data_IF_937219826809
#
_entry.id   IF_937219826809
#
_cell.length_a   1.000
_cell.length_b   1.000
_cell.length_c   1.000
_cell.angle_alpha   90.00
_cell.angle_beta   90.00
_cell.angle_gamma   90.00
#
_symmetry.space_group_name_H-M   'P 1'
#
loop_
_entity.id
_entity.type
_entity.pdbx_description
1 polymer ?
#
# COMPACT_ATOMS: atom_id res chain seq x y z
N UNK A 1 -17.94 11.91 8.93
CA UNK A 1 -18.13 10.70 8.28
C UNK A 1 -18.76 10.63 6.47
N UNK A 2 -18.73 9.66 5.71
CA UNK A 2 -19.19 10.00 4.23
C UNK A 2 -20.62 9.27 4.73
N UNK A 3 -21.90 11.03 4.61
CA UNK A 3 -23.30 10.74 5.27
C UNK A 3 -24.01 9.86 4.13
N UNK A 4 -23.91 9.73 2.85
CA UNK A 4 -24.86 9.50 1.53
C UNK A 4 -23.58 8.35 0.89
N UNK A 5 -24.62 6.92 0.87
CA UNK A 5 -24.32 6.02 -0.06
C UNK A 5 -23.65 6.39 -1.56
N UNK A 6 -23.22 5.37 -2.27
CA UNK A 6 -22.92 5.30 -3.69
C UNK A 6 -25.04 5.81 -4.42
N UNK A 7 -25.03 6.05 -5.45
CA UNK A 7 -26.05 6.23 -6.35
C UNK A 7 -26.85 4.81 -6.33
N UNK A 8 -26.28 3.83 -6.81
CA UNK A 8 -26.64 2.18 -6.84
C UNK A 8 -26.74 2.00 -5.67
N UNK A 9 -26.30 1.86 -4.72
CA UNK A 9 -26.62 1.24 -3.15
C UNK A 9 -26.03 2.73 -2.11
N UNK A 10 -27.58 3.13 -2.13
CA UNK A 10 -27.54 4.25 -1.00
C UNK A 10 -27.32 4.25 0.60
N UNK A 11 -27.47 2.80 0.47
CA UNK A 11 -26.86 2.18 1.96
C UNK A 11 -25.71 1.91 2.22
N UNK A 12 -24.97 1.50 1.22
CA UNK A 12 -23.58 1.20 1.48
C UNK A 12 -22.58 3.04 1.28
N UNK A 13 -22.12 2.65 1.98
CA UNK A 13 -20.85 3.82 2.33
C UNK A 13 -19.65 3.91 2.44
N UNK A 14 -18.79 4.61 1.64
CA UNK A 14 -17.75 4.37 1.51
C UNK A 14 -16.64 4.15 2.52
N UNK A 15 -15.71 3.15 2.80
CA UNK A 15 -15.37 3.24 4.56
C UNK A 15 -13.88 3.94 4.25
N UNK A 16 -13.32 4.63 3.16
CA UNK A 16 -11.90 4.82 3.40
C UNK A 16 -11.85 5.96 1.42
N UNK A 17 -10.81 6.76 1.45
CA UNK A 17 -10.95 7.41 -0.26
C UNK A 17 -9.38 6.54 -0.65
N UNK A 18 -10.12 5.62 -1.59
CA UNK A 18 -9.03 5.39 -2.71
C UNK A 18 -9.29 4.25 -3.70
N UNK A 19 -8.83 3.50 -4.42
CA UNK A 19 -7.39 3.96 -4.95
C UNK A 19 -7.13 5.40 -5.69
N UNK A 20 -6.67 6.09 -4.90
CA UNK A 20 -6.08 7.65 -5.86
C UNK A 20 -4.80 7.50 -6.62
N UNK A 21 -5.21 7.35 -7.97
CA UNK A 21 -3.86 6.81 -8.49
C UNK A 21 -3.01 8.74 -9.12
N UNK A 22 -2.09 7.52 -9.73
CA UNK A 22 -0.91 9.09 -10.49
C UNK A 22 -0.54 8.16 -11.70
N UNK A 23 -0.43 8.88 -12.65
CA UNK A 23 0.69 8.32 -13.63
C UNK A 23 2.36 9.19 -13.05
N UNK A 24 3.08 9.33 -14.42
CA UNK A 24 4.16 10.35 -13.96
C UNK A 24 4.91 10.38 -15.68
N UNK A 25 4.95 11.79 -15.20
CA UNK A 25 4.96 13.11 -14.07
C UNK A 25 3.40 12.96 -13.76
N UNK A 26 3.09 13.79 -12.32
CA UNK A 26 1.91 13.78 -12.02
C UNK A 26 0.92 15.04 -13.40
N UNK A 27 -0.09 14.66 -13.52
CA UNK A 27 -0.71 15.62 -14.82
C UNK A 27 -1.85 16.22 -13.39
N UNK A 28 -2.22 17.33 -14.21
CA UNK A 28 -2.96 18.44 -13.52
C UNK A 28 -4.51 17.61 -13.18
N UNK A 29 -4.92 16.94 -13.78
CA UNK A 29 -5.84 16.17 -13.21
C UNK A 29 -6.03 15.27 -11.84
N UNK A 30 -4.56 14.54 -11.89
CA UNK A 30 -4.52 13.90 -10.89
C UNK A 30 -3.81 14.42 -9.83
N UNK A 31 -3.22 16.14 -9.69
CA UNK A 31 -2.84 16.82 -8.70
C UNK A 31 -3.93 17.27 -8.14
N UNK A 32 -5.30 17.81 -9.17
CA UNK A 32 -6.51 18.45 -8.72
C UNK A 32 -7.19 17.40 -7.57
N UNK A 33 -7.21 15.79 -8.23
CA UNK A 33 -7.55 14.40 -7.41
C UNK A 33 -6.87 14.51 -5.61
N UNK A 34 -5.69 14.56 -5.77
CA UNK A 34 -4.80 14.26 -4.61
C UNK A 34 -5.04 15.37 -4.09
N UNK A 35 -5.25 16.51 -4.12
CA UNK A 35 -5.49 18.23 -3.92
C UNK A 35 -6.97 17.88 -3.10
N UNK A 36 -8.05 17.27 -3.74
CA UNK A 36 -9.40 17.04 -2.99
C UNK A 36 -9.47 16.00 -1.78
N UNK A 37 -8.15 15.23 -2.43
CA UNK A 37 -8.31 13.90 -1.55
C UNK A 37 -7.53 14.39 -0.22
N UNK A 38 -6.59 15.38 0.32
CA UNK A 38 -6.33 16.05 1.18
C UNK A 38 -7.39 17.03 1.94
N UNK A 39 -8.09 18.11 1.20
CA UNK A 39 -8.98 18.41 1.40
C UNK A 39 -9.86 18.17 2.05
N UNK A 40 -10.67 17.17 1.72
CA UNK A 40 -11.93 16.11 1.50
C UNK A 40 -11.48 15.33 3.54
N UNK A 41 -10.12 14.70 3.32
CA UNK A 41 -9.49 13.74 4.58
C UNK A 41 -9.37 14.49 5.70
N UNK A 42 -8.79 16.04 5.51
CA UNK A 42 -8.53 16.96 6.88
C UNK A 42 -10.11 17.09 7.33
N UNK A 43 -10.96 17.19 6.64
CA UNK A 43 -12.62 17.28 7.19
C UNK A 43 -13.43 16.09 7.78
N UNK A 44 -12.53 14.92 7.09
CA UNK A 44 -13.91 13.45 7.05
C UNK A 44 -12.81 12.87 8.19
N UNK A 45 -11.17 13.12 8.77
CA UNK A 45 -10.53 12.10 9.66
C UNK A 45 -10.31 10.90 8.78
N UNK A 46 -10.91 10.21 7.87
CA UNK A 46 -10.62 8.59 6.83
C UNK A 46 -9.72 8.62 6.25
N UNK A 47 -9.05 7.25 6.50
CA UNK A 47 -8.14 6.54 5.85
C UNK A 47 -7.95 7.26 4.57
N UNK A 48 -6.92 7.07 3.70
CA UNK A 48 -6.69 7.13 2.49
C UNK A 48 -5.54 6.39 1.35
N UNK A 49 -5.91 5.74 0.64
CA UNK A 49 -4.53 5.00 -0.24
C UNK A 49 -4.38 5.48 -1.64
N UNK A 50 -3.01 5.60 -2.05
CA UNK A 50 -2.71 6.15 -3.00
C UNK A 50 -1.62 4.97 -3.93
N UNK A 51 -2.52 5.31 -4.88
CA UNK A 51 -1.50 4.36 -6.11
C UNK A 51 -0.68 4.63 -6.84
N UNK A 52 0.56 4.69 -6.98
CA UNK A 52 2.02 5.39 -7.53
C UNK A 52 1.88 5.22 -8.71
N UNK A 53 2.09 6.45 -9.97
CA UNK A 53 3.08 6.03 -10.68
C UNK A 53 4.34 5.09 -10.69
N UNK A 54 4.55 4.56 -11.51
CA UNK A 54 6.00 3.30 -11.49
C UNK A 54 7.39 4.46 -11.40
N UNK A 55 7.49 5.59 -11.93
CA UNK A 55 8.65 6.32 -11.61
C UNK A 55 8.57 6.25 -9.79
N UNK A 56 9.95 6.63 -9.27
CA UNK A 56 10.56 6.51 -8.03
C UNK A 56 9.85 7.96 -6.95
N UNK A 57 10.19 8.65 -7.90
CA UNK A 57 9.66 10.01 -7.54
C UNK A 57 8.54 10.25 -6.65
N UNK A 58 6.98 9.22 -7.92
CA UNK A 58 5.50 9.05 -7.41
C UNK A 58 5.09 9.19 -6.12
N UNK A 59 5.69 8.78 -5.29
CA UNK A 59 5.59 8.62 -4.53
C UNK A 59 5.54 9.85 -3.39
N UNK A 60 6.72 10.06 -3.40
CA UNK A 60 6.93 11.36 -2.45
C UNK A 60 6.32 12.72 -2.97
N UNK A 61 6.39 12.94 -4.20
CA UNK A 61 5.58 13.80 -4.83
C UNK A 61 3.85 13.37 -4.65
N UNK A 62 3.39 12.64 -4.41
CA UNK A 62 1.65 12.60 -3.82
C UNK A 62 1.85 12.67 -2.58
N UNK A 63 2.65 12.61 -1.86
CA UNK A 63 2.57 12.88 -0.36
C UNK A 63 2.82 14.05 -0.41
N UNK A 64 3.57 15.29 -1.09
CA UNK A 64 3.80 16.37 -1.06
C UNK A 64 2.51 17.12 -1.23
N UNK A 65 2.18 16.96 -2.19
CA UNK A 65 1.07 17.25 -2.60
C UNK A 65 -0.28 17.43 -2.25
N UNK A 66 -0.55 15.79 -1.07
CA UNK A 66 -1.61 15.68 -0.22
C UNK A 66 -1.51 16.31 1.26
N UNK A 67 -0.45 16.31 1.50
CA UNK A 67 -0.06 17.13 2.70
C UNK A 67 -0.08 18.80 2.72
N UNK A 68 0.29 18.94 1.63
CA UNK A 68 0.26 20.97 1.41
C UNK A 68 -1.24 21.12 1.26
N UNK A 69 -2.51 20.41 0.59
CA UNK A 69 -3.51 20.30 0.54
C UNK A 69 -4.11 19.75 1.66
N UNK A 70 -3.61 19.76 3.15
CA UNK A 70 -4.21 19.44 4.81
C UNK A 70 -4.10 18.16 4.56
N UNK A 71 -3.42 17.07 4.06
CA UNK A 71 -4.09 15.38 4.63
C UNK A 71 -3.34 15.45 5.44
N UNK A 72 -3.62 14.71 6.51
CA UNK A 72 -2.78 13.74 7.52
C UNK A 72 -1.91 12.17 6.98
N UNK A 73 -0.50 12.88 6.79
CA UNK A 73 -0.51 11.03 6.26
C UNK A 73 0.15 9.67 7.17
N UNK A 74 -0.64 10.63 8.62
CA UNK A 74 -0.77 9.43 9.83
C UNK A 74 -1.88 8.28 8.87
N UNK A 75 -2.94 8.94 8.34
CA UNK A 75 -4.05 8.09 7.80
C UNK A 75 -3.67 7.60 6.54
N UNK A 76 -2.76 8.02 5.79
CA UNK A 76 -2.39 7.32 4.55
C UNK A 76 -1.65 6.27 4.35
N UNK A 77 -1.61 5.30 3.11
CA UNK A 77 -1.52 4.15 3.11
C UNK A 77 -0.29 4.14 1.08
N UNK A 78 0.40 4.45 1.00
CA UNK A 78 1.24 4.13 -0.32
C UNK A 78 1.14 2.81 -0.88
N UNK A 79 0.70 2.79 -1.64
CA UNK A 79 0.26 1.16 -2.29
C UNK A 79 1.51 1.05 -3.26
N UNK A 80 1.12 -0.16 -4.06
CA UNK A 80 2.79 -0.50 -4.85
C UNK A 80 4.16 -0.42 -4.37
N UNK A 81 4.43 0.18 -3.23
CA UNK A 81 5.88 0.41 -2.93
C UNK A 81 7.05 -0.75 -2.95
N UNK A 82 6.43 -1.59 -3.22
CA UNK A 82 7.27 -3.08 -3.95
C UNK A 82 8.07 -2.89 -5.37
N UNK A 83 7.48 -2.15 -6.45
CA UNK A 83 7.21 -2.50 -7.36
C UNK A 83 8.13 -0.55 -8.22
N UNK A 84 7.86 0.09 -7.06
CA UNK A 84 7.91 1.85 -7.19
C UNK A 84 9.45 2.12 -6.70
N UNK A 85 9.78 1.92 -5.36
CA UNK A 85 10.71 1.97 -4.59
C UNK A 85 12.06 0.90 -4.42
N UNK A 86 12.93 0.80 -5.43
CA UNK A 86 13.06 -0.15 -5.73
C UNK A 86 14.52 -0.44 -4.87
N UNK A 87 15.15 0.60 -4.41
CA UNK A 87 16.59 0.31 -3.80
C UNK A 87 15.87 0.36 -1.81
N UNK A 88 16.60 -0.36 -1.14
CA UNK A 88 16.16 -0.41 0.27
C UNK A 88 16.34 1.95 0.94
N UNK A 89 17.22 2.40 0.39
CA UNK A 89 18.34 3.76 0.87
C UNK A 89 16.74 4.64 0.76
N UNK A 90 16.12 4.32 -0.69
CA UNK A 90 15.07 5.29 -0.84
C UNK A 90 13.46 4.96 -0.35
N UNK A 91 13.07 3.79 0.38
CA UNK A 91 12.40 2.87 1.50
C UNK A 91 12.30 3.53 2.02
N UNK A 92 13.44 3.45 3.19
CA UNK A 92 13.92 4.30 3.86
C UNK A 92 13.86 5.43 4.40
N UNK A 93 14.10 6.23 3.31
CA UNK A 93 14.06 7.99 2.97
C UNK A 93 12.14 8.15 3.19
N UNK A 94 11.61 7.31 1.95
CA UNK A 94 10.10 7.69 1.99
C UNK A 94 10.02 8.02 3.21
N UNK A 95 9.96 6.38 3.95
CA UNK A 95 9.62 5.83 5.13
C UNK A 95 9.56 7.02 6.69
N UNK A 96 10.52 7.62 6.56
CA UNK A 96 11.17 8.55 7.48
C UNK A 96 10.66 9.74 7.30
N UNK A 97 10.53 10.60 6.29
CA UNK A 97 9.72 11.88 5.41
C UNK A 97 8.79 11.74 5.55
N UNK A 98 7.45 10.86 5.15
CA UNK A 98 6.38 11.14 4.62
C UNK A 98 5.44 10.66 5.97
N UNK A 99 6.25 9.84 6.42
CA UNK A 99 5.40 8.88 7.65
C UNK A 99 4.73 7.77 7.69
N UNK A 100 3.73 7.49 6.48
CA UNK A 100 2.61 7.08 6.25
C UNK A 100 2.71 5.68 6.40
N UNK A 101 1.44 4.95 6.20
CA UNK A 101 1.44 3.93 6.16
C UNK A 101 2.17 3.30 4.76
N UNK A 102 3.05 2.09 4.87
CA UNK A 102 3.82 1.78 3.36
C UNK A 102 2.52 0.24 3.16
N UNK A 103 2.69 -0.37 1.79
CA UNK A 103 1.93 -1.40 1.61
C UNK A 103 3.12 -1.91 0.67
N UNK A 104 2.97 -3.47 0.72
CA UNK A 104 3.48 -4.49 0.05
C UNK A 104 2.31 -5.53 -0.19
N UNK A 105 1.96 -4.62 -1.16
CA UNK A 105 0.85 -5.26 -1.92
C UNK A 105 0.48 -6.43 -3.00
N UNK A 106 1.84 -6.42 -3.66
CA UNK A 106 1.74 -7.66 -4.72
C UNK A 106 2.10 -8.85 -4.32
N UNK A 107 1.88 -9.36 -3.15
CA UNK A 107 2.12 -10.92 -3.07
C UNK A 107 1.74 -11.76 -3.99
N UNK A 108 2.08 -12.79 -4.17
CA UNK A 108 1.83 -13.65 -4.94
C UNK A 108 1.52 -13.48 -6.46
N UNK A 109 2.06 -12.15 -6.87
CA UNK A 109 2.76 -11.75 -8.41
C UNK A 109 4.23 -11.77 -8.18
N UNK A 110 4.57 -12.83 -8.89
CA UNK A 110 6.37 -13.24 -9.49
C UNK A 110 6.47 -13.39 -10.80
N UNK A 111 7.10 -12.64 -11.54
CA UNK A 111 7.38 -12.87 -12.88
C UNK A 111 8.54 -12.83 -13.57
N UNK A 112 9.39 -13.65 -15.08
CA UNK A 112 10.20 -13.50 -14.86
C UNK A 112 10.58 -12.36 -16.16
N UNK A 113 9.66 -11.42 -16.41
CA UNK A 113 9.82 -9.94 -17.13
C UNK A 113 8.39 -9.16 -17.14
N UNK A 114 8.89 -7.87 -16.34
CA UNK A 114 8.32 -7.07 -15.77
C UNK A 114 7.12 -6.14 -16.73
N UNK A 115 6.08 -6.59 -17.57
CA UNK A 115 6.41 -5.82 -18.78
C UNK A 115 6.00 -4.09 -18.84
N UNK A 116 4.98 -3.84 -17.27
CA UNK A 116 5.17 -2.36 -16.94
C UNK A 116 6.01 -1.58 -16.64
N UNK A 117 6.98 -2.31 -16.15
CA UNK A 117 8.52 -1.60 -16.16
C UNK A 117 9.68 -2.02 -16.36
N UNK A 118 10.29 -2.34 -17.81
CA UNK A 118 11.63 -3.19 -18.32
C UNK A 118 12.60 -3.27 -17.74
N UNK A 119 12.95 -1.75 -16.69
CA UNK A 119 14.05 -1.56 -16.01
C UNK A 119 14.43 -2.56 -14.90
N UNK A 120 13.19 -2.66 -14.15
CA UNK A 120 13.16 -3.78 -12.66
C UNK A 120 12.89 -4.79 -12.63
N UNK A 121 12.93 -5.67 -12.01
CA UNK A 121 12.56 -6.73 -11.49
C UNK A 121 11.71 -6.55 -10.59
N UNK A 122 10.51 -7.51 -10.97
CA UNK A 122 9.55 -7.57 -10.24
C UNK A 122 9.86 -8.70 -8.71
N UNK A 123 9.56 -7.88 -7.76
CA UNK A 123 10.11 -9.07 -6.02
C UNK A 123 9.27 -9.96 -6.47
N UNK A 124 10.32 -11.54 -5.88
CA UNK A 124 9.43 -12.30 -5.09
C UNK A 124 9.14 -11.91 -3.83
N UNK A 125 8.63 -13.10 -3.30
CA UNK A 125 7.92 -12.55 -1.84
C UNK A 125 8.74 -12.84 -0.82
N UNK A 126 10.24 -13.57 -1.12
CA UNK A 126 10.79 -13.61 -0.44
C UNK A 126 11.61 -12.21 -0.59
N UNK A 127 11.83 -11.62 -1.59
CA UNK A 127 12.06 -10.50 -1.03
C UNK A 127 11.74 -9.44 -0.78
N UNK A 128 10.63 -9.37 -0.66
CA UNK A 128 9.31 -8.52 -0.06
C UNK A 128 9.57 -8.93 0.92
N UNK A 129 9.41 -10.03 1.76
CA UNK A 129 9.71 -9.80 3.83
C UNK A 129 10.79 -9.81 3.57
N UNK A 130 11.86 -9.76 3.07
CA UNK A 130 13.06 -9.00 3.42
C UNK A 130 13.36 -7.84 3.57
N UNK A 131 12.29 -7.12 3.09
CA UNK A 131 12.32 -5.37 3.09
C UNK A 131 11.70 -5.80 4.07
N UNK A 132 10.31 -5.96 4.15
CA UNK A 132 9.84 -5.81 5.77
C UNK A 132 10.40 -5.99 6.85
N UNK A 133 11.84 -7.40 6.59
CA UNK A 133 12.50 -7.35 7.70
C UNK A 133 13.48 -6.13 7.91
N UNK A 134 13.96 -5.11 7.08
CA UNK A 134 14.71 -4.27 7.12
C UNK A 134 13.47 -2.97 7.65
N UNK A 135 12.54 -3.16 7.30
CA UNK A 135 11.19 -1.82 8.37
C UNK A 135 11.73 -2.19 9.20
N UNK A 136 11.35 -3.43 9.99
CA UNK A 136 11.33 -4.16 11.18
C UNK A 136 12.21 -3.71 11.90
N UNK A 137 13.78 -3.74 11.46
CA UNK A 137 15.16 -3.78 12.38
C UNK A 137 15.05 -2.42 12.29
N UNK A 138 14.74 -1.30 12.08
CA UNK A 138 15.03 0.02 11.84
C UNK A 138 13.28 0.89 12.46
N UNK A 139 12.78 -0.31 13.31
CA UNK A 139 11.39 -0.04 14.20
C UNK A 139 10.39 0.43 13.27
N UNK A 140 10.52 0.48 11.94
CA UNK A 140 9.16 1.04 11.75
C UNK A 140 8.26 0.05 11.35
N UNK A 141 7.97 -0.87 11.46
CA UNK A 141 7.01 -2.20 11.28
C UNK A 141 5.75 -1.80 11.58
N UNK A 142 5.34 -0.67 12.85
CA UNK A 142 3.70 -0.33 13.26
C UNK A 142 3.20 0.45 11.83
N UNK A 143 3.85 0.77 10.12
CA UNK A 143 3.09 1.57 9.69
C UNK A 143 3.19 0.63 8.31
N UNK A 144 3.57 -0.63 8.21
CA UNK A 144 3.68 -1.84 7.34
C UNK A 144 3.17 -2.07 6.90
N UNK A 145 1.37 -2.63 5.54
CA UNK A 145 0.47 -3.13 5.67
C UNK A 145 1.01 -3.83 4.05
N UNK A 146 -0.07 -5.24 4.23
CA UNK A 146 0.32 -5.95 2.99
C UNK A 146 -0.76 -6.47 2.11
N UNK A 147 -0.72 -6.71 0.93
CA UNK A 147 -2.01 -7.82 0.42
C UNK A 147 -1.60 -8.30 -0.84
N UNK A 148 -2.35 -8.40 -2.28
CA UNK A 148 -2.09 -9.39 -2.89
C UNK A 148 -2.49 -8.49 -4.24
N UNK A 149 -3.65 -7.57 -4.47
CA UNK A 149 -3.72 -6.61 -5.34
C UNK A 149 -4.30 -7.49 -6.38
N UNK A 150 -4.87 -8.43 -5.94
CA UNK A 150 -5.76 -8.99 -7.30
C UNK A 150 -6.67 -8.52 -7.89
N UNK A 151 -6.60 -7.84 -8.98
CA UNK A 151 -7.18 -7.09 -9.94
C UNK A 151 -7.27 -8.28 -11.54
N UNK A 152 -6.90 -9.46 -11.62
CA UNK A 152 -7.28 -10.10 -12.82
C UNK A 152 -7.64 -11.59 -12.35
N UNK A 153 -8.33 -12.18 -13.32
CA UNK A 153 -9.25 -13.33 -12.92
C UNK A 153 -7.84 -14.40 -12.76
N UNK A 154 -6.64 -14.49 -13.46
CA UNK A 154 -5.55 -15.69 -13.70
C UNK A 154 -5.21 -15.59 -12.02
N UNK A 155 -5.14 -14.57 -11.06
CA UNK A 155 -4.62 -14.82 -9.92
C UNK A 155 -5.57 -15.53 -8.95
N UNK A 156 -6.63 -16.09 -9.41
CA UNK A 156 -7.70 -16.30 -8.35
C UNK A 156 -7.18 -17.95 -8.40
N UNK A 157 -7.41 -18.95 -7.60
CA UNK A 157 -7.34 -20.14 -7.27
C UNK A 157 -8.11 -20.83 -8.86
N UNK A 158 -9.22 -20.69 -9.28
CA UNK A 158 -10.22 -21.89 -10.45
C UNK A 158 -9.26 -21.40 -11.30
N UNK A 159 -8.39 -20.35 -11.69
CA UNK A 159 -7.44 -20.13 -13.31
C UNK A 159 -6.14 -20.25 -12.58
N UNK A 160 -5.94 -21.10 -11.72
CA UNK A 160 -4.28 -21.78 -11.29
C UNK A 160 -3.37 -20.39 -10.30
N UNK A 161 -4.39 -19.21 -10.07
CA UNK A 161 -3.21 -18.46 -9.45
C UNK A 161 -3.66 -18.56 -8.37
N UNK A 162 -2.72 -17.55 -7.19
CA UNK A 162 -2.30 -17.69 -5.79
C UNK A 162 -3.53 -17.33 -4.82
N UNK A 163 -4.86 -16.71 -5.71
CA UNK A 163 -5.70 -15.84 -4.47
C UNK A 163 -5.21 -15.61 -3.26
N UNK A 164 -6.39 -15.39 -2.77
CA UNK A 164 -6.81 -14.61 -1.40
C UNK A 164 -6.34 -14.66 -0.32
N UNK A 165 -6.14 -16.24 -0.22
CA UNK A 165 -5.61 -16.74 1.28
C UNK A 165 -3.77 -17.25 1.14
N UNK A 166 -3.20 -16.66 -0.03
CA UNK A 166 -1.62 -16.69 -0.02
C UNK A 166 -0.79 -16.28 0.76
N UNK A 167 -1.55 -15.57 1.27
CA UNK A 167 -0.50 -14.61 2.89
C UNK A 167 -0.37 -15.49 3.35
N UNK A 168 -1.59 -15.82 3.86
CA UNK A 168 -1.96 -16.93 5.03
C UNK A 168 -1.28 -18.34 5.08
N UNK A 169 -1.95 -18.84 4.02
CA UNK A 169 -1.38 -20.34 3.81
C UNK A 169 0.37 -20.25 3.10
N UNK A 170 0.85 -19.34 2.50
CA UNK A 170 2.10 -19.28 2.45
C UNK A 170 3.11 -18.64 2.97
N UNK A 171 3.10 -17.61 2.72
CA UNK A 171 3.68 -16.34 2.93
C UNK A 171 4.56 -16.37 4.50
N UNK A 172 2.94 -16.08 5.46
CA UNK A 172 3.19 -16.13 6.77
C UNK A 172 4.01 -17.56 7.30
N UNK A 173 3.66 -18.49 7.00
CA UNK A 173 4.13 -20.11 7.47
C UNK A 173 5.76 -20.26 6.97
N UNK A 174 5.57 -20.58 5.73
CA UNK A 174 7.18 -20.41 4.79
C UNK A 174 8.30 -19.82 4.94
N UNK A 175 7.43 -18.14 4.80
CA UNK A 175 8.51 -16.99 5.21
C UNK A 175 9.16 -16.63 5.97
N UNK A 176 8.32 -15.51 6.59
CA UNK A 176 7.93 -14.79 7.53
C UNK A 176 8.50 -15.57 9.12
N UNK A 177 7.81 -16.57 9.09
CA UNK A 177 8.57 -17.34 10.27
C UNK A 177 9.32 -17.80 9.92
N UNK A 178 10.19 -18.26 9.19
CA UNK A 178 11.45 -18.80 8.90
C UNK A 178 12.72 -17.77 8.71
N UNK A 179 12.01 -16.52 8.50
CA UNK A 179 12.98 -15.44 8.77
C UNK A 179 12.89 -14.94 10.15
N UNK A 180 12.35 -15.30 11.41
CA UNK A 180 12.60 -14.82 12.49
C UNK A 180 11.44 -13.88 12.58
N UNK A 181 10.35 -13.37 12.49
CA UNK A 181 9.07 -12.75 12.18
C UNK A 181 8.17 -13.51 13.58
N UNK A 182 8.22 -13.06 14.83
CA UNK A 182 7.34 -13.53 15.91
C UNK A 182 5.88 -13.33 15.29
N UNK A 183 4.94 -14.05 16.34
CA UNK A 183 3.52 -13.87 16.10
C UNK A 183 3.29 -12.84 16.28
N UNK A 184 3.67 -11.71 16.99
CA UNK A 184 3.08 -10.51 17.71
C UNK A 184 3.48 -10.09 16.45
N UNK A 185 4.47 -9.83 16.07
CA UNK A 185 5.02 -9.20 14.62
C UNK A 185 4.24 -9.13 13.40
N UNK A 186 3.85 -10.54 13.37
CA UNK A 186 2.73 -10.66 11.94
C UNK A 186 1.59 -10.15 12.23
N UNK A 187 1.26 -10.44 13.66
CA UNK A 187 -0.36 -9.80 14.37
C UNK A 187 -0.12 -8.45 13.91
N UNK A 188 0.74 -7.84 13.99
CA UNK A 188 1.42 -6.09 14.41
C UNK A 188 0.50 -6.06 12.68
N UNK A 189 1.33 -6.27 11.71
CA UNK A 189 0.97 -5.98 10.33
C UNK A 189 -0.21 -6.89 9.64
N UNK A 190 -0.71 -7.60 10.24
CA UNK A 190 -1.90 -8.43 9.70
C UNK A 190 -3.23 -8.24 10.32
N UNK A 191 -3.39 -7.60 11.21
CA UNK A 191 -4.06 -7.26 12.33
C UNK A 191 -4.25 -6.00 13.04
N UNK A 192 -2.94 -5.54 13.67
CA UNK A 192 -3.07 -3.75 14.61
C UNK A 192 -3.12 -2.75 13.48
N UNK A 193 -1.79 -3.04 12.49
CA UNK A 193 -2.49 -1.71 11.18
C UNK A 193 -3.09 -1.68 10.73
N UNK A 194 -3.84 -2.80 9.98
CA UNK A 194 -5.24 -2.51 9.35
C UNK A 194 -6.37 -1.96 10.15
N UNK A 195 -6.43 -2.81 11.34
CA UNK A 195 -7.50 -1.89 12.36
C UNK A 195 -7.00 -0.40 12.54
N UNK A 196 -5.86 0.01 13.24
CA UNK A 196 -5.56 1.58 13.29
C UNK A 196 -5.94 2.26 12.13
N UNK A 197 -5.35 1.46 11.03
CA UNK A 197 -5.67 2.91 9.55
C UNK A 197 -6.74 2.90 9.26
N UNK A 198 -8.20 1.96 9.46
CA UNK A 198 -9.02 2.11 8.70
C UNK A 198 -9.84 2.39 10.15
N UNK A 199 -9.86 1.97 11.08
CA UNK A 199 -10.36 2.96 12.03
C UNK A 199 -9.77 4.37 12.82
N UNK A 200 -10.76 4.79 13.47
CA UNK A 200 -10.80 6.07 13.71
C UNK A 200 -10.34 5.75 15.34
N UNK A 201 -10.05 5.21 16.01
CA UNK A 201 -8.92 5.15 17.22
C UNK A 201 -7.92 5.40 17.22
#
# INVERSE_FOLDING_TARGET
MIKTGCEECPDVKAGFIGEVGSTWPIEDFEKRAICATGELQAQLGCPVSFHPGRNESAPMEIMRIYQEAGGDSSKAIMSHIDRTLTSVEKLMEFADETKCYIQFDLFGTECSFYQLNTTIDMLSDAQRVKRIAKLKKEGKLRRVLMSHDVHTKHRLIPFGGHGYSHITSNVIPSIMMNRGFTTEEINTITIENPRKWLTRE
#
